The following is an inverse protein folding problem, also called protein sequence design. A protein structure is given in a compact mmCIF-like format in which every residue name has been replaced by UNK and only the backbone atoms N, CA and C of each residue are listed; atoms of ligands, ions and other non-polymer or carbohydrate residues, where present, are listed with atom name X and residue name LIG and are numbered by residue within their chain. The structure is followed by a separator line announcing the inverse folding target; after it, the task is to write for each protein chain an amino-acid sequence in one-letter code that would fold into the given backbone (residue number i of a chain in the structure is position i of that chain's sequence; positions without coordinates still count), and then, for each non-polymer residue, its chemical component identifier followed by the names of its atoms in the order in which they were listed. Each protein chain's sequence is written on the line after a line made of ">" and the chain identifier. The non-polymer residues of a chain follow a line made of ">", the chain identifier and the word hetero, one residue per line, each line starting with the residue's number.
data_IF_563076774824
#
_entry.id   IF_563076774824
#
_cell.length_a   1.000
_cell.length_b   1.000
_cell.length_c   1.000
_cell.angle_alpha   90.00
_cell.angle_beta   90.00
_cell.angle_gamma   90.00
#
_symmetry.space_group_name_H-M   'P 1'
#
loop_
_entity.id
_entity.type
_entity.pdbx_description
1 polymer ?
#
# COMPACT_ATOMS: atom_id res chain seq x y z
N UNK A 1 -67.79 -53.36 -8.93
CA UNK A 1 -66.64 -53.44 -9.30
C UNK A 1 -66.71 -51.29 -9.56
N UNK A 2 -65.46 -50.40 -8.95
CA UNK A 2 -65.26 -49.34 -9.89
C UNK A 2 -64.45 -48.60 -9.03
N UNK A 3 -62.98 -48.73 -9.15
CA UNK A 3 -62.27 -47.81 -8.78
C UNK A 3 -61.78 -46.19 -9.44
N UNK A 4 -62.03 -45.57 -8.38
CA UNK A 4 -61.58 -44.26 -9.04
C UNK A 4 -60.66 -43.78 -8.19
N UNK A 5 -59.45 -43.09 -8.67
CA UNK A 5 -58.36 -42.95 -8.69
C UNK A 5 -57.92 -41.45 -7.91
N UNK A 6 -57.48 -41.33 -6.55
CA UNK A 6 -56.85 -40.30 -5.64
C UNK A 6 -55.22 -39.72 -6.76
N UNK A 7 -55.77 -38.37 -8.03
CA UNK A 7 -54.29 -37.68 -8.30
C UNK A 7 -53.44 -37.07 -7.15
N UNK A 8 -52.62 -37.90 -6.48
CA UNK A 8 -51.80 -36.79 -5.98
C UNK A 8 -50.70 -35.97 -7.16
N UNK A 9 -51.18 -34.74 -6.17
CA UNK A 9 -50.47 -33.31 -6.85
C UNK A 9 -49.13 -33.29 -6.09
N UNK A 10 -48.09 -33.50 -6.95
CA UNK A 10 -46.82 -33.21 -6.86
C UNK A 10 -46.73 -32.00 -6.61
N UNK A 11 -46.34 -31.33 -5.02
CA UNK A 11 -46.24 -30.05 -5.13
C UNK A 11 -44.50 -29.66 -5.54
N UNK A 12 -44.30 -29.29 -6.24
CA UNK A 12 -43.08 -28.73 -6.60
C UNK A 12 -42.41 -28.15 -5.48
N UNK A 13 -41.87 -28.40 -4.80
CA UNK A 13 -41.00 -27.55 -3.79
C UNK A 13 -40.12 -25.99 -4.59
N UNK A 14 -40.80 -25.16 -4.74
CA UNK A 14 -39.38 -24.26 -4.85
C UNK A 14 -38.46 -23.87 -3.59
N UNK A 15 -37.35 -24.52 -4.04
CA UNK A 15 -36.06 -23.79 -3.24
C UNK A 15 -36.10 -22.70 -3.56
N UNK A 16 -36.11 -21.82 -2.57
CA UNK A 16 -36.13 -20.08 -2.18
C UNK A 16 -34.88 -20.09 -2.82
N UNK A 17 -34.26 -18.85 -3.78
CA UNK A 17 -33.55 -18.13 -4.44
C UNK A 17 -32.35 -17.59 -3.12
N UNK A 18 -30.77 -18.23 -2.93
CA UNK A 18 -30.43 -17.79 -1.92
C UNK A 18 -29.76 -16.51 -2.03
N UNK A 19 -30.87 -15.42 -2.03
CA UNK A 19 -30.71 -13.86 -2.17
C UNK A 19 -29.50 -13.67 -0.99
N UNK A 20 -29.18 -13.93 0.28
CA UNK A 20 -28.49 -13.94 1.34
C UNK A 20 -27.09 -13.90 0.59
N UNK A 21 -26.54 -15.06 -0.36
CA UNK A 21 -25.23 -15.16 -0.60
C UNK A 21 -24.93 -13.69 -2.28
N UNK A 22 -26.46 -13.84 -2.69
CA UNK A 22 -26.33 -12.51 -3.52
C UNK A 22 -25.85 -11.20 -2.75
N UNK A 23 -26.37 -11.16 -1.72
CA UNK A 23 -26.23 -9.47 -1.11
C UNK A 23 -24.96 -9.46 -0.42
N UNK A 24 -24.11 -10.55 -0.09
CA UNK A 24 -22.92 -10.78 0.01
C UNK A 24 -22.15 -10.79 -0.93
N UNK A 25 -22.19 -11.36 -2.33
CA UNK A 25 -21.31 -11.38 -3.01
C UNK A 25 -21.28 -9.94 -3.43
N UNK A 26 -22.30 -9.13 -3.69
CA UNK A 26 -22.79 -7.87 -4.24
C UNK A 26 -21.51 -6.91 -3.45
N UNK A 27 -21.83 -6.74 -1.79
CA UNK A 27 -21.20 -6.35 -0.72
C UNK A 27 -19.66 -6.00 -1.03
N UNK A 28 -19.45 -7.83 -0.90
CA UNK A 28 -18.03 -8.05 -1.47
C UNK A 28 -17.13 -7.00 -2.67
N UNK A 29 -18.08 -7.07 -3.73
CA UNK A 29 -17.81 -6.81 -5.14
C UNK A 29 -17.41 -5.24 -4.82
N UNK A 30 -18.64 -4.15 -4.24
CA UNK A 30 -18.56 -3.26 -3.81
C UNK A 30 -17.26 -2.61 -2.88
N UNK A 31 -17.41 -3.31 -1.83
CA UNK A 31 -15.85 -3.08 -1.23
C UNK A 31 -14.69 -3.30 -1.83
N UNK A 32 -14.41 -4.16 -2.95
CA UNK A 32 -13.28 -4.14 -3.59
C UNK A 32 -13.15 -3.59 -4.24
N UNK A 33 -14.57 -2.67 -5.36
CA UNK A 33 -14.39 -1.29 -5.86
C UNK A 33 -13.74 -0.50 -5.30
N UNK A 34 -14.37 -0.14 -4.08
CA UNK A 34 -13.91 1.28 -3.19
C UNK A 34 -12.39 1.00 -2.76
N UNK A 35 -11.96 0.27 -2.26
CA UNK A 35 -10.70 -0.06 -1.37
C UNK A 35 -9.64 0.18 -2.98
N UNK A 36 -9.92 -0.82 -4.42
CA UNK A 36 -9.09 -0.51 -5.64
C UNK A 36 -8.73 0.83 -5.93
N UNK A 37 -10.31 1.48 -6.22
CA UNK A 37 -10.66 3.13 -6.74
C UNK A 37 -9.74 4.12 -5.67
N UNK A 38 -9.70 3.66 -4.58
CA UNK A 38 -8.92 4.55 -3.66
C UNK A 38 -7.68 4.24 -3.13
N UNK A 39 -6.97 2.90 -4.17
CA UNK A 39 -5.69 2.75 -3.79
C UNK A 39 -4.85 3.40 -4.98
N UNK A 40 -4.81 4.73 -4.53
CA UNK A 40 -4.17 5.52 -5.51
C UNK A 40 -2.46 5.35 -5.35
N UNK A 41 -2.64 4.47 -7.04
CA UNK A 41 -0.86 3.83 -7.41
C UNK A 41 -0.04 5.48 -7.34
N UNK A 42 0.82 4.95 -5.59
CA UNK A 42 1.72 6.16 -5.22
C UNK A 42 3.12 6.40 -5.69
N UNK A 43 3.41 5.99 -6.92
CA UNK A 43 4.65 6.07 -7.64
C UNK A 43 4.32 7.17 -9.05
N UNK A 44 4.31 8.44 -8.41
CA UNK A 44 4.14 9.64 -9.26
C UNK A 44 4.98 8.91 -10.37
N UNK A 45 4.49 8.74 -11.75
CA UNK A 45 5.59 8.16 -12.58
C UNK A 45 6.69 8.92 -12.91
N UNK A 46 7.74 7.94 -13.31
CA UNK A 46 8.99 8.61 -13.72
C UNK A 46 10.29 7.82 -12.38
N UNK A 47 11.84 7.68 -12.83
CA UNK A 47 12.60 7.60 -11.91
C UNK A 47 12.67 8.49 -10.59
N UNK A 48 12.91 8.45 -9.40
CA UNK A 48 13.37 9.28 -8.39
C UNK A 48 15.09 9.22 -8.42
N UNK A 49 15.62 10.34 -8.52
CA UNK A 49 16.85 10.13 -8.67
C UNK A 49 17.22 11.53 -7.17
N UNK A 50 18.58 11.10 -6.57
CA UNK A 50 18.64 11.59 -5.18
C UNK A 50 20.32 12.22 -5.25
N UNK A 51 20.63 13.26 -5.10
CA UNK A 51 21.80 13.74 -4.73
C UNK A 51 22.03 14.48 -3.31
N UNK A 52 23.13 14.29 -2.63
CA UNK A 52 23.61 15.12 -1.71
C UNK A 52 24.17 16.34 -2.09
N UNK A 53 24.24 17.50 -1.38
CA UNK A 53 25.60 18.82 -2.18
C UNK A 53 26.73 18.22 -1.25
N UNK A 54 26.71 17.42 -0.14
CA UNK A 54 28.23 16.46 0.58
C UNK A 54 27.81 15.30 0.30
N UNK A 55 29.18 14.54 0.01
CA UNK A 55 28.95 12.98 0.83
C UNK A 55 30.45 13.05 1.63
N UNK A 56 30.94 14.14 1.61
CA UNK A 56 32.42 13.96 3.41
C UNK A 56 31.63 15.07 4.04
N UNK A 57 32.22 14.99 5.22
CA UNK A 57 31.81 15.80 6.28
C UNK A 57 33.38 15.69 6.72
N UNK A 58 34.61 16.62 7.14
CA UNK A 58 35.64 16.63 7.61
C UNK A 58 35.84 17.89 7.74
N UNK A 59 36.07 17.84 9.78
CA UNK A 59 36.06 19.20 10.26
C UNK A 59 37.56 19.41 10.83
N UNK A 60 38.33 18.45 10.21
CA UNK A 60 39.87 18.24 10.78
C UNK A 60 40.20 18.40 12.17
N UNK A 61 41.04 18.89 12.74
CA UNK A 61 41.59 18.62 14.15
C UNK A 61 40.33 19.51 14.70
N UNK A 62 39.34 19.40 15.60
CA UNK A 62 38.31 19.46 16.40
C UNK A 62 38.84 19.58 17.85
N UNK A 63 39.17 20.60 18.83
CA UNK A 63 39.50 20.39 19.53
C UNK A 63 38.32 19.88 21.00
N UNK A 64 39.09 19.22 22.29
CA UNK A 64 37.79 18.40 22.61
C UNK A 64 36.90 19.30 23.54
N UNK A 65 35.68 18.33 23.66
CA UNK A 65 34.51 19.49 23.94
C UNK A 65 34.05 19.80 23.11
N UNK A 66 34.33 19.98 22.22
CA UNK A 66 33.60 21.25 21.23
C UNK A 66 32.37 20.53 20.36
N UNK A 67 31.75 20.59 20.17
CA UNK A 67 30.38 20.06 19.30
C UNK A 67 30.07 21.05 17.93
N UNK A 68 30.07 20.20 17.04
CA UNK A 68 29.92 20.27 15.50
C UNK A 68 28.82 20.07 14.90
N UNK A 69 27.95 20.63 14.45
CA UNK A 69 26.83 20.95 13.47
C UNK A 69 26.91 20.99 11.74
N UNK A 70 26.18 19.59 11.22
CA UNK A 70 26.11 20.00 9.98
C UNK A 70 25.02 19.92 9.06
N UNK A 71 24.67 20.56 7.93
CA UNK A 71 23.36 20.55 7.77
C UNK A 71 23.79 19.54 6.20
N UNK A 72 22.81 18.20 5.85
CA UNK A 72 23.42 17.85 4.28
C UNK A 72 21.71 18.27 3.71
N UNK A 73 22.44 18.89 2.49
CA UNK A 73 20.86 19.30 1.77
C UNK A 73 20.62 17.97 0.87
N UNK A 74 19.54 17.52 0.98
CA UNK A 74 19.26 16.13 0.23
C UNK A 74 18.40 16.80 -1.30
N UNK A 75 18.29 16.65 -3.07
CA UNK A 75 17.79 17.06 -3.86
C UNK A 75 17.15 16.09 -4.50
N UNK A 76 15.89 15.58 -5.00
CA UNK A 76 14.89 15.35 -5.72
C UNK A 76 15.81 15.39 -7.09
N UNK A 77 16.13 14.87 -8.28
CA UNK A 77 16.96 15.30 -9.27
C UNK A 77 16.61 14.39 -10.57
N UNK A 78 15.53 13.66 -9.73
CA UNK A 78 14.52 12.52 -10.97
C UNK A 78 13.55 13.37 -11.55
N UNK A 79 12.75 12.44 -12.17
CA UNK A 79 11.30 12.79 -12.38
C UNK A 79 10.18 12.10 -11.55
N UNK A 80 10.55 10.91 -10.96
CA UNK A 80 9.65 10.54 -9.77
C UNK A 80 9.50 11.23 -8.86
N UNK A 81 9.00 10.66 -8.07
CA UNK A 81 8.44 11.06 -6.77
C UNK A 81 9.22 10.84 -5.57
N UNK A 82 10.53 10.93 -4.96
CA UNK A 82 11.31 10.16 -3.93
C UNK A 82 10.80 9.86 -2.48
N UNK A 83 10.98 8.82 -2.36
CA UNK A 83 10.23 8.85 -1.00
C UNK A 83 11.51 7.92 -0.14
N UNK A 84 11.99 8.45 1.54
CA UNK A 84 12.75 7.74 2.30
C UNK A 84 11.86 6.57 3.13
N UNK A 85 11.97 5.39 2.83
CA UNK A 85 11.46 4.22 3.27
C UNK A 85 12.60 3.37 4.73
N UNK A 86 13.68 4.42 4.58
CA UNK A 86 14.00 3.96 6.05
C UNK A 86 15.10 5.57 6.78
N UNK A 87 14.83 5.85 8.00
CA UNK A 87 16.07 7.21 8.13
C UNK A 87 17.46 6.91 7.37
N UNK A 88 18.02 8.17 7.19
CA UNK A 88 19.00 8.20 6.60
C UNK A 88 20.12 8.24 7.37
N UNK A 89 21.50 7.92 7.27
CA UNK A 89 22.17 7.22 8.36
C UNK A 89 23.53 8.33 7.91
N UNK A 90 24.49 8.22 8.45
CA UNK A 90 25.91 8.78 8.25
C UNK A 90 26.97 7.42 8.69
N UNK A 91 28.46 7.61 8.19
CA UNK A 91 28.89 6.59 8.66
C UNK A 91 30.09 7.24 8.84
N UNK A 92 31.13 6.83 9.77
CA UNK A 92 32.54 7.31 10.52
C UNK A 92 33.38 6.42 9.89
N UNK A 93 34.09 7.19 8.86
CA UNK A 93 35.19 6.65 8.04
C UNK A 93 36.46 6.72 8.59
N UNK A 94 36.70 7.57 9.06
CA UNK A 94 37.67 8.07 10.42
C UNK A 94 37.21 8.88 11.33
N UNK A 95 38.29 8.52 12.54
CA UNK A 95 38.22 9.20 13.48
C UNK A 95 37.68 8.11 14.69
N UNK A 96 37.88 7.89 16.05
CA UNK A 96 37.31 7.30 17.42
C UNK A 96 36.43 8.17 18.12
#
# INVERSE_FOLDING_TARGET
>A
MSKMSKKKKRQKQRKPFPWPLVVLGGALIVAALFLFANQGSGDGGGTPTITADQQKIDYGDVKYNTNKTFAVKVTNTGTGTLRFKEAPYIEVVEGC
#
